data_IF_420182039444
#
_entry.id   IF_420182039444
#
_cell.length_a   1.000
_cell.length_b   1.000
_cell.length_c   1.000
_cell.angle_alpha   90.00
_cell.angle_beta   90.00
_cell.angle_gamma   90.00
#
_symmetry.space_group_name_H-M   'P 1'
#
loop_
_entity.id
_entity.type
_entity.pdbx_description
1 polymer ?
#
# COMPACT_ATOMS: atom_id res chain seq x y z
N UNK A 1 2.96 15.14 -42.93
CA UNK A 1 2.47 16.21 -42.37
C UNK A 1 1.73 15.98 -41.15
N UNK A 2 1.50 14.76 -40.49
CA UNK A 2 0.53 14.39 -39.86
C UNK A 2 1.49 13.62 -37.94
N UNK A 3 2.73 13.53 -38.05
CA UNK A 3 3.66 12.88 -37.14
C UNK A 3 4.27 13.88 -35.52
N UNK A 4 3.87 15.44 -36.01
CA UNK A 4 4.06 16.06 -35.17
C UNK A 4 2.66 15.92 -34.11
N UNK A 5 1.63 15.92 -34.57
CA UNK A 5 0.08 15.91 -33.91
C UNK A 5 0.36 14.64 -33.20
N UNK A 6 0.88 13.58 -33.91
CA UNK A 6 0.28 12.30 -33.02
C UNK A 6 1.86 12.06 -31.77
N UNK A 7 2.87 12.76 -32.10
CA UNK A 7 3.87 12.68 -30.67
C UNK A 7 3.35 13.62 -29.69
N UNK A 8 2.69 15.23 -30.08
CA UNK A 8 2.20 15.75 -29.28
C UNK A 8 0.73 14.76 -28.44
N UNK A 9 -0.48 14.23 -28.93
CA UNK A 9 -0.92 13.61 -27.78
C UNK A 9 -0.52 12.46 -27.29
N UNK A 10 0.59 12.15 -27.78
CA UNK A 10 1.42 10.54 -26.82
C UNK A 10 1.88 11.00 -25.58
N UNK A 11 3.02 12.16 -25.90
CA UNK A 11 3.15 13.05 -24.73
C UNK A 11 2.56 13.52 -23.63
N UNK A 12 1.12 13.67 -24.13
CA UNK A 12 0.04 13.81 -23.31
C UNK A 12 -0.26 13.09 -22.12
N UNK A 13 -0.39 11.71 -22.95
CA UNK A 13 -1.45 10.74 -22.52
C UNK A 13 0.14 9.99 -21.65
N UNK A 14 0.97 10.13 -22.12
CA UNK A 14 2.42 9.36 -21.50
C UNK A 14 2.65 10.10 -20.06
N UNK A 15 2.29 11.68 -19.87
CA UNK A 15 2.36 12.40 -19.03
C UNK A 15 1.31 11.94 -17.67
N UNK A 16 0.30 12.43 -18.23
CA UNK A 16 -1.21 11.60 -17.66
C UNK A 16 -1.01 10.68 -16.95
N UNK A 17 -0.75 9.47 -17.84
CA UNK A 17 -0.39 8.31 -16.92
C UNK A 17 0.66 7.77 -16.05
N UNK A 18 1.95 8.98 -16.10
CA UNK A 18 3.07 9.06 -15.45
C UNK A 18 2.73 9.95 -14.47
N UNK A 19 1.84 10.60 -13.89
CA UNK A 19 1.71 11.70 -13.02
C UNK A 19 0.42 11.39 -12.25
N UNK A 20 -0.72 11.14 -13.05
CA UNK A 20 -1.97 10.55 -12.47
C UNK A 20 -1.61 9.59 -11.04
N UNK A 21 -2.25 10.15 -10.36
CA UNK A 21 -2.50 9.53 -8.83
C UNK A 21 -3.87 8.88 -8.80
N UNK A 22 -3.86 7.38 -9.06
CA UNK A 22 -5.32 7.18 -9.07
C UNK A 22 -5.85 7.49 -7.26
N UNK A 23 -7.37 7.84 -7.93
CA UNK A 23 -8.17 8.29 -6.58
C UNK A 23 -8.31 7.14 -5.83
N UNK A 24 -7.93 6.69 -4.65
CA UNK A 24 -8.32 5.54 -3.85
C UNK A 24 -9.74 5.84 -3.07
N UNK A 25 -10.58 4.84 -2.99
CA UNK A 25 -11.68 5.15 -2.15
C UNK A 25 -11.22 4.72 -0.63
N UNK A 26 -10.91 5.87 0.33
CA UNK A 26 -10.95 5.66 1.15
C UNK A 26 -11.82 4.63 2.74
N UNK A 27 -13.29 4.82 2.03
CA UNK A 27 -14.28 4.48 2.72
C UNK A 27 -14.03 3.06 2.16
N UNK A 28 -14.37 2.51 1.03
CA UNK A 28 -14.55 1.28 0.97
C UNK A 28 -13.20 0.78 1.88
N UNK A 29 -11.63 1.05 1.48
CA UNK A 29 -10.47 0.64 1.65
C UNK A 29 -10.90 0.58 3.49
N UNK A 30 -11.42 1.54 4.12
CA UNK A 30 -11.73 1.37 5.57
C UNK A 30 -12.46 0.43 5.80
N UNK A 31 -13.89 0.29 5.42
CA UNK A 31 -14.73 -1.14 5.28
C UNK A 31 -14.36 -2.54 5.35
N UNK A 32 -13.71 -2.41 3.96
CA UNK A 32 -12.30 -3.92 4.06
C UNK A 32 -11.78 -4.18 4.87
N UNK A 33 -11.13 -3.17 5.34
CA UNK A 33 -9.82 -3.79 6.77
C UNK A 33 -10.38 -4.21 7.91
N UNK A 34 -11.40 -2.66 8.28
CA UNK A 34 -12.55 -3.53 9.00
C UNK A 34 -13.25 -4.65 9.25
N UNK A 35 -13.75 -4.77 8.25
CA UNK A 35 -14.41 -6.27 8.30
C UNK A 35 -13.28 -7.48 7.95
N UNK A 36 -12.09 -7.00 7.72
CA UNK A 36 -10.86 -8.16 7.62
C UNK A 36 -10.26 -8.56 8.60
N UNK A 37 -10.01 -7.46 9.77
CA UNK A 37 -9.49 -7.91 11.15
C UNK A 37 -9.97 -9.45 11.19
N UNK A 38 -9.79 -10.47 11.04
CA UNK A 38 -9.22 -11.88 11.11
C UNK A 38 -8.87 -11.41 12.47
N UNK A 39 -9.17 -12.07 14.06
CA UNK A 39 -8.71 -12.11 15.18
C UNK A 39 -7.08 -12.29 15.19
N UNK A 40 -6.43 -11.52 15.41
CA UNK A 40 -4.75 -11.56 15.14
C UNK A 40 -4.26 -13.01 15.75
N UNK A 41 -5.77 -13.56 16.96
CA UNK A 41 -5.05 -14.94 17.29
C UNK A 41 -5.22 -15.53 16.41
N UNK A 42 -6.31 -15.69 15.65
CA UNK A 42 -6.51 -16.94 14.28
C UNK A 42 -5.56 -16.75 13.17
N UNK A 43 -4.65 -15.94 13.00
CA UNK A 43 -3.45 -14.97 12.31
C UNK A 43 -2.39 -15.84 12.87
N UNK A 44 -2.39 -15.93 13.97
CA UNK A 44 -1.29 -16.50 14.89
C UNK A 44 -0.92 -18.00 15.34
N UNK A 45 -2.56 -18.37 15.49
CA UNK A 45 -2.56 -19.54 15.09
C UNK A 45 -2.59 -20.56 13.68
N UNK A 46 -3.00 -19.95 12.74
CA UNK A 46 -2.53 -19.86 11.39
C UNK A 46 -1.14 -20.53 11.16
N UNK A 47 -0.68 -19.11 11.52
CA UNK A 47 0.92 -18.80 11.75
C UNK A 47 2.10 -18.65 12.60
N UNK A 48 2.35 -19.77 13.52
CA UNK A 48 2.91 -19.84 14.38
C UNK A 48 4.47 -19.38 14.44
N UNK A 49 4.81 -19.41 13.33
CA UNK A 49 6.35 -19.35 12.86
C UNK A 49 6.20 -17.40 13.22
N UNK A 50 5.60 -17.12 12.83
CA UNK A 50 4.80 -15.20 12.82
C UNK A 50 4.66 -15.09 14.42
N UNK A 51 4.42 -15.59 15.67
CA UNK A 51 4.11 -15.69 16.94
C UNK A 51 5.42 -15.04 17.65
N UNK A 52 6.70 -15.46 17.57
CA UNK A 52 8.12 -14.82 18.11
C UNK A 52 8.48 -12.80 17.54
N UNK A 53 7.57 -12.60 16.42
CA UNK A 53 7.79 -11.07 15.94
C UNK A 53 6.54 -10.58 16.54
N UNK A 54 5.09 -10.79 16.37
CA UNK A 54 4.34 -10.43 16.93
C UNK A 54 4.06 -9.93 18.48
N UNK A 55 5.08 -10.90 19.56
CA UNK A 55 5.16 -10.94 20.70
C UNK A 55 6.53 -9.81 21.45
N UNK A 56 6.69 -9.09 20.18
CA UNK A 56 8.16 -8.30 20.93
C UNK A 56 8.00 -6.68 20.28
N UNK A 57 7.51 -6.41 21.62
CA UNK A 57 7.08 -4.74 21.28
C UNK A 57 8.17 -4.01 20.78
N UNK A 58 7.88 -3.43 19.47
CA UNK A 58 8.85 -2.94 18.80
C UNK A 58 9.81 -1.46 19.69
N UNK A 59 11.20 -2.20 20.07
CA UNK A 59 12.08 -1.32 21.21
C UNK A 59 12.19 -0.09 20.47
N UNK A 60 11.30 1.20 20.68
CA UNK A 60 12.11 2.35 20.71
C UNK A 60 13.07 2.80 20.36
N UNK A 61 13.79 1.89 21.32
CA UNK A 61 15.11 2.24 22.39
C UNK A 61 16.36 2.10 21.50
N UNK A 62 16.12 1.28 20.51
CA UNK A 62 17.49 1.05 19.74
C UNK A 62 17.36 2.02 18.36
N UNK A 63 16.30 2.98 18.18
CA UNK A 63 16.37 3.62 16.90
C UNK A 63 16.63 5.36 17.83
N UNK A 64 16.46 5.05 19.53
CA UNK A 64 17.07 6.47 19.81
C UNK A 64 18.46 6.52 20.47
N UNK A 65 19.19 5.19 20.11
CA UNK A 65 20.46 5.12 20.41
C UNK A 65 21.42 5.15 19.25
N UNK A 66 20.87 5.16 18.58
CA UNK A 66 21.76 4.95 17.12
C UNK A 66 22.30 6.85 16.47
#
# INVERSE_FOLDING_TARGET
MGRGRAKAKQTKVARELKYSTPSTDLKRLQDELAGGVTDEADVLATHPEWSDVAGEPYREEEWRRA
#
